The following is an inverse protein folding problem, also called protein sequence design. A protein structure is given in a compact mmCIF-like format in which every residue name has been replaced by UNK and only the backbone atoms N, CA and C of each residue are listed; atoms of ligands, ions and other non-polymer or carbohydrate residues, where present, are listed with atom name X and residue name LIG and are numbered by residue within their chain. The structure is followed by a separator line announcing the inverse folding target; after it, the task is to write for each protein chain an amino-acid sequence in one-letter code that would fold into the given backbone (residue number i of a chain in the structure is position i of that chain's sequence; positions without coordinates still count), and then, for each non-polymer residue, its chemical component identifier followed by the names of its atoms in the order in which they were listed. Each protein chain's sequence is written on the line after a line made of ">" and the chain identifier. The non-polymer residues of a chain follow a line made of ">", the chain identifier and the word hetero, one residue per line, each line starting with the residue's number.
data_IF_485591961645
#
_entry.id   IF_485591961645
#
_cell.length_a   1.000
_cell.length_b   1.000
_cell.length_c   1.000
_cell.angle_alpha   90.00
_cell.angle_beta   90.00
_cell.angle_gamma   90.00
#
_symmetry.space_group_name_H-M   'P 1'
#
loop_
_entity.id
_entity.type
_entity.pdbx_description
1 polymer ?
#
# COMPACT_ATOMS: atom_id res chain seq x y z
N UNK A 1 12.21 8.36 -5.10
CA UNK A 1 11.82 7.83 -6.47
C UNK A 1 10.33 7.60 -6.38
N UNK A 2 9.69 8.38 -7.44
CA UNK A 2 8.15 8.44 -7.05
C UNK A 2 7.63 7.85 -8.92
N UNK A 3 7.39 6.84 -9.07
CA UNK A 3 6.68 6.07 -10.11
C UNK A 3 5.46 6.37 -10.04
N UNK A 4 5.22 5.95 -11.14
CA UNK A 4 3.22 6.64 -11.77
C UNK A 4 2.62 5.14 -11.51
N UNK A 5 1.92 5.85 -10.16
CA UNK A 5 0.78 4.84 -10.00
C UNK A 5 -0.29 4.36 -10.36
N UNK A 6 -0.64 5.00 -11.50
CA UNK A 6 -1.56 4.85 -12.26
C UNK A 6 -1.10 5.24 -14.14
N UNK A 7 -2.04 4.52 -14.70
CA UNK A 7 -1.68 4.86 -16.37
C UNK A 7 -2.83 5.75 -16.73
N UNK A 8 -2.26 6.09 -18.21
CA UNK A 8 -3.71 6.75 -18.92
C UNK A 8 -4.44 6.07 -19.19
N UNK A 9 -5.77 6.22 -19.76
CA UNK A 9 -7.35 6.35 -19.27
C UNK A 9 -7.56 4.96 -18.16
N UNK A 10 -7.09 4.89 -16.78
CA UNK A 10 -7.40 3.96 -16.21
C UNK A 10 -8.17 4.20 -15.28
N UNK A 11 -9.56 3.54 -14.58
CA UNK A 11 -10.54 3.92 -14.32
C UNK A 11 -10.18 4.24 -12.54
N UNK A 12 -10.12 5.42 -12.35
CA UNK A 12 -10.10 5.92 -10.49
C UNK A 12 -10.46 6.37 -9.95
N UNK A 13 -10.86 6.00 -8.44
CA UNK A 13 -12.15 6.83 -7.82
C UNK A 13 -11.41 8.08 -7.25
N UNK A 14 -11.82 9.25 -7.33
CA UNK A 14 -11.71 10.43 -6.67
C UNK A 14 -11.71 10.76 -5.20
N UNK A 15 -11.41 10.62 -4.17
CA UNK A 15 -11.52 10.70 -2.76
C UNK A 15 -11.99 12.35 -2.26
N UNK A 16 -11.76 13.24 -2.74
CA UNK A 16 -11.91 14.40 -2.54
C UNK A 16 -13.27 15.06 -2.76
N UNK A 17 -13.65 14.21 -3.97
CA UNK A 17 -14.64 14.42 -5.06
C UNK A 17 -16.27 13.36 -5.01
N UNK A 18 -15.63 12.47 -5.01
CA UNK A 18 -16.33 11.04 -4.22
C UNK A 18 -17.00 10.56 -5.46
N UNK A 19 -16.27 10.57 -6.46
CA UNK A 19 -17.00 10.52 -8.24
C UNK A 19 -15.71 9.51 -8.64
N UNK A 20 -16.17 8.65 -9.65
CA UNK A 20 -15.39 7.95 -10.76
C UNK A 20 -14.77 9.01 -12.16
N UNK A 21 -13.56 8.88 -12.41
CA UNK A 21 -13.39 9.45 -13.34
C UNK A 21 -12.02 8.53 -14.33
N UNK A 22 -11.28 9.11 -15.25
CA UNK A 22 -10.61 8.37 -16.13
C UNK A 22 -9.64 9.27 -15.92
N UNK A 23 -8.36 8.89 -16.05
CA UNK A 23 -6.70 8.81 -15.38
C UNK A 23 -7.01 9.95 -17.44
N UNK A 24 -6.72 11.63 -17.76
CA UNK A 24 -6.24 11.84 -19.03
C UNK A 24 -4.91 11.83 -19.40
N UNK A 25 -4.26 12.57 -17.95
CA UNK A 25 -2.65 12.48 -18.14
C UNK A 25 -2.31 12.35 -16.87
N UNK A 26 -0.74 11.72 -17.06
CA UNK A 26 0.37 11.52 -15.98
C UNK A 26 1.14 12.90 -15.99
N UNK A 27 1.46 13.06 -15.54
CA UNK A 27 2.17 14.55 -14.98
C UNK A 27 3.43 14.52 -14.03
N UNK A 28 4.32 14.41 -14.62
CA UNK A 28 5.53 14.09 -14.09
C UNK A 28 6.22 15.36 -13.60
N UNK A 29 6.46 15.37 -12.00
CA UNK A 29 7.15 17.08 -11.85
C UNK A 29 8.28 16.73 -11.95
N UNK A 30 9.13 17.58 -12.77
CA UNK A 30 10.87 17.44 -12.53
C UNK A 30 11.57 18.73 -11.92
N UNK A 31 12.45 18.42 -10.87
CA UNK A 31 13.66 19.28 -10.47
C UNK A 31 15.18 19.90 -11.28
N UNK A 32 15.18 20.56 -11.48
CA UNK A 32 16.45 20.57 -12.17
C UNK A 32 17.90 19.83 -11.73
N UNK A 33 18.64 19.54 -12.54
CA UNK A 33 19.66 18.86 -12.38
C UNK A 33 19.61 16.94 -11.97
N UNK A 34 18.08 16.48 -11.72
CA UNK A 34 17.51 15.14 -11.29
C UNK A 34 17.12 14.82 -12.78
N UNK A 35 17.46 13.20 -12.84
CA UNK A 35 16.76 12.35 -14.46
C UNK A 35 15.85 11.80 -14.06
N UNK A 36 15.37 11.88 -12.86
CA UNK A 36 13.82 11.07 -12.29
C UNK A 36 13.01 12.28 -11.58
N UNK A 37 11.70 11.81 -11.71
CA UNK A 37 10.66 12.84 -11.51
C UNK A 37 10.40 12.66 -9.84
N UNK A 38 10.70 13.75 -8.86
CA UNK A 38 10.38 14.04 -7.49
C UNK A 38 8.86 13.44 -7.15
N UNK A 39 7.66 14.09 -7.60
CA UNK A 39 6.64 13.54 -7.80
C UNK A 39 5.26 13.56 -9.07
N UNK A 40 4.70 12.68 -9.04
CA UNK A 40 3.33 12.35 -10.18
C UNK A 40 2.16 12.88 -9.95
N UNK A 41 1.91 14.03 -10.72
CA UNK A 41 0.09 14.52 -10.50
C UNK A 41 -0.82 13.21 -11.71
N UNK A 42 -1.68 13.38 -11.20
CA UNK A 42 -2.68 12.96 -12.35
C UNK A 42 -3.79 14.26 -12.79
N UNK A 43 -3.86 14.18 -14.03
CA UNK A 43 -5.24 15.31 -14.36
C UNK A 43 -6.72 13.97 -15.21
N UNK A 44 -7.47 14.39 -14.13
CA UNK A 44 -8.55 13.31 -14.47
C UNK A 44 -10.32 13.91 -14.78
N UNK A 45 -9.88 15.48 -15.33
CA UNK A 45 -10.80 16.21 -15.94
C UNK A 45 -11.99 16.67 -14.99
N UNK A 46 -11.17 17.09 -13.57
CA UNK A 46 -12.06 17.98 -12.71
C UNK A 46 -11.55 19.36 -12.56
N UNK A 47 -10.54 19.33 -13.05
CA UNK A 47 -10.35 20.86 -13.27
C UNK A 47 -8.96 21.32 -12.43
N UNK A 48 -8.47 20.16 -11.78
CA UNK A 48 -7.55 20.74 -10.98
C UNK A 48 -6.63 19.16 -11.04
N UNK A 49 -4.90 19.25 -10.84
CA UNK A 49 -4.11 18.10 -10.63
C UNK A 49 -4.22 17.36 -9.35
N UNK A 50 -4.57 16.08 -9.37
CA UNK A 50 -4.31 15.39 -8.09
C UNK A 50 -3.39 14.29 -7.81
N UNK A 51 -3.23 14.30 -6.36
CA UNK A 51 -2.09 13.49 -6.19
C UNK A 51 -2.30 12.11 -5.98
N UNK A 52 -1.37 11.00 -6.39
CA UNK A 52 -1.52 9.78 -5.78
C UNK A 52 -2.11 8.85 -4.85
N UNK A 53 -2.15 9.81 -3.76
CA UNK A 53 -2.71 9.79 -2.58
C UNK A 53 -4.16 9.92 -2.63
N UNK A 54 -4.71 11.39 -3.26
CA UNK A 54 -6.06 11.46 -3.70
C UNK A 54 -6.93 10.47 -4.47
N UNK A 55 -6.51 9.72 -5.03
CA UNK A 55 -6.71 8.60 -5.82
C UNK A 55 -6.87 7.23 -5.43
N UNK A 56 -7.86 6.23 -6.18
CA UNK A 56 -7.82 5.42 -5.83
C UNK A 56 -8.50 4.37 -6.53
N UNK A 57 -7.55 3.10 -7.06
CA UNK A 57 -7.79 2.33 -8.19
C UNK A 57 -8.82 1.60 -7.52
N UNK A 58 -9.61 1.09 -8.91
CA UNK A 58 -10.77 -0.02 -9.46
C UNK A 58 -10.15 -1.40 -8.58
N UNK A 59 -10.62 -1.43 -7.22
CA UNK A 59 -10.25 -2.77 -6.81
C UNK A 59 -10.46 -3.76 -7.60
N UNK A 60 -9.77 -4.38 -8.73
CA UNK A 60 -10.28 -6.06 -8.89
C UNK A 60 -10.11 -6.78 -7.76
N UNK A 61 -11.36 -6.94 -7.35
CA UNK A 61 -11.07 -8.41 -6.53
C UNK A 61 -10.65 -9.01 -6.65
N UNK A 62 -8.96 -9.42 -6.45
CA UNK A 62 -8.66 -10.59 -6.47
C UNK A 62 -6.98 -10.44 -5.91
N UNK A 63 -6.93 -11.22 -5.06
CA UNK A 63 -5.60 -11.75 -4.52
C UNK A 63 -4.20 -10.49 -3.68
N UNK A 64 -4.44 -9.58 -3.62
CA UNK A 64 -3.44 -8.42 -3.01
C UNK A 64 -3.84 -8.09 -1.23
N UNK A 65 -5.09 -8.32 -0.75
CA UNK A 65 -5.17 -7.82 0.52
C UNK A 65 -5.14 -9.20 1.40
N UNK A 66 -4.73 -9.76 1.15
CA UNK A 66 -3.84 -11.12 2.36
C UNK A 66 -2.79 -10.69 2.47
N UNK A 67 -1.91 -9.84 2.42
CA UNK A 67 -0.62 -8.97 2.93
C UNK A 67 -0.78 -7.82 4.19
N UNK A 68 -2.02 -7.78 3.99
CA UNK A 68 -2.63 -6.30 5.13
C UNK A 68 -3.10 -6.90 6.38
N UNK A 69 -3.10 -7.76 7.04
CA UNK A 69 -2.94 -8.06 8.41
C UNK A 69 -1.63 -9.14 8.70
N UNK A 70 -0.97 -8.22 9.17
CA UNK A 70 0.34 -8.48 9.93
C UNK A 70 -0.27 -8.48 10.71
N UNK A 71 -0.56 -10.02 11.69
CA UNK A 71 -1.04 -10.33 12.62
C UNK A 71 0.13 -9.99 13.92
N UNK A 72 0.77 -9.25 14.28
CA UNK A 72 1.58 -9.23 15.20
C UNK A 72 1.24 -9.18 16.45
N UNK A 73 1.82 -10.56 16.85
CA UNK A 73 1.06 -10.80 18.96
C UNK A 73 2.14 -10.65 19.48
N UNK A 74 2.07 -9.83 20.53
CA UNK A 74 3.13 -9.39 21.33
C UNK A 74 2.84 -10.04 22.59
N UNK A 75 4.09 -11.37 22.81
CA UNK A 75 3.90 -11.94 24.01
C UNK A 75 5.30 -11.91 25.15
N UNK A 76 4.77 -11.82 25.98
CA UNK A 76 5.56 -11.20 27.22
C UNK A 76 6.24 -12.46 27.57
N UNK A 77 6.94 -12.87 27.75
CA UNK A 77 7.50 -14.27 28.45
C UNK A 77 8.76 -14.04 29.30
N UNK A 78 8.81 -14.50 30.34
CA UNK A 78 10.47 -14.29 31.33
C UNK A 78 11.69 -15.14 30.46
N UNK A 79 12.54 -14.10 29.92
CA UNK A 79 13.74 -14.39 29.62
C UNK A 79 14.24 -15.43 30.20
N UNK A 80 14.08 -16.91 30.27
CA UNK A 80 14.42 -18.06 30.80
C UNK A 80 14.17 -19.23 29.40
N UNK A 81 15.61 -19.96 29.30
CA UNK A 81 15.38 -21.37 28.28
C UNK A 81 14.30 -21.84 29.19
N UNK A 82 12.87 -22.44 28.30
CA UNK A 82 12.03 -23.31 28.71
C UNK A 82 12.43 -24.80 28.41
N UNK A 83 11.99 -25.59 29.00
CA UNK A 83 11.95 -27.31 28.98
C UNK A 83 10.85 -27.33 27.74
N UNK A 84 11.32 -28.51 27.22
CA UNK A 84 10.27 -28.54 26.01
C UNK A 84 8.92 -29.08 26.70
N UNK A 85 9.01 -29.56 27.80
CA UNK A 85 7.56 -30.20 28.54
C UNK A 85 6.46 -29.40 29.21
N UNK A 86 7.62 -27.81 28.72
CA UNK A 86 6.40 -26.58 29.30
C UNK A 86 6.14 -26.06 28.30
N UNK A 87 6.31 -26.15 27.06
CA UNK A 87 5.78 -25.65 25.80
C UNK A 87 4.33 -26.19 25.18
N UNK A 88 3.73 -27.70 25.82
CA UNK A 88 2.99 -28.85 25.46
C UNK A 88 1.82 -27.61 25.12
N UNK A 89 1.54 -26.49 25.92
CA UNK A 89 0.20 -25.46 25.68
C UNK A 89 0.12 -24.99 24.55
N UNK A 90 1.43 -24.73 23.52
CA UNK A 90 1.58 -23.96 22.62
C UNK A 90 0.61 -24.37 21.83
N UNK A 91 0.15 -23.31 20.30
CA UNK A 91 -0.62 -23.73 19.80
C UNK A 91 0.19 -24.51 18.12
N UNK A 92 1.62 -24.16 18.26
CA UNK A 92 2.19 -24.55 17.36
C UNK A 92 3.66 -25.50 18.24
N UNK A 93 3.27 -26.79 18.61
CA UNK A 93 4.60 -27.35 19.15
C UNK A 93 5.70 -28.16 18.42
N UNK A 94 7.15 -27.15 19.21
CA UNK A 94 8.24 -28.11 18.12
C UNK A 94 9.02 -26.62 17.08
N UNK A 95 8.11 -25.37 16.79
CA UNK A 95 8.34 -24.44 16.16
C UNK A 95 8.90 -23.23 16.76
N UNK A 96 9.31 -23.42 18.40
CA UNK A 96 10.54 -22.65 18.98
C UNK A 96 10.56 -23.83 20.18
N UNK A 97 11.95 -22.80 20.34
CA UNK A 97 12.96 -23.95 21.32
C UNK A 97 12.13 -23.44 23.14
#
# INVERSE_FOLDING_TARGET
>A
MAKATFHKNQRVFVRPVGTWALVEKVMPQWAKGLDEPLRVFYDVGLGREFASEELQCETVPDAVQAKRQEHWRLVRSRNKWKSPAECTHHPFPGTHP
#
